data_IF_087306101879
#
_entry.id   IF_087306101879
#
_cell.length_a   1.000
_cell.length_b   1.000
_cell.length_c   1.000
_cell.angle_alpha   90.00
_cell.angle_beta   90.00
_cell.angle_gamma   90.00
#
_symmetry.space_group_name_H-M   'P 1'
#
loop_
_entity.id
_entity.type
_entity.pdbx_description
1 polymer ?
#
# COMPACT_ATOMS: atom_id res chain seq x y z
N UNK A 1 -0.34 -1.40 17.08
CA UNK A 1 -0.46 -2.66 17.36
C UNK A 1 -2.01 -2.99 16.54
N UNK A 2 -1.98 -4.64 15.69
CA UNK A 2 -3.21 -4.87 15.40
C UNK A 2 -4.27 -4.98 16.56
N UNK A 3 -5.71 -5.10 16.39
CA UNK A 3 -6.81 -5.64 17.30
C UNK A 3 -8.01 -5.94 16.34
N UNK A 4 -8.32 -7.07 17.11
CA UNK A 4 -10.15 -7.50 16.81
C UNK A 4 -11.08 -6.73 17.33
N UNK A 5 -12.04 -6.15 16.80
CA UNK A 5 -13.29 -6.02 17.61
C UNK A 5 -13.95 -7.46 17.42
N UNK A 6 -14.51 -7.40 19.34
CA UNK A 6 -14.65 -8.42 19.75
C UNK A 6 -16.35 -7.93 20.17
N UNK A 7 -16.35 -7.19 20.66
CA UNK A 7 -18.04 -6.45 20.87
C UNK A 7 -18.20 -4.90 20.70
N UNK A 8 -19.32 -4.72 19.86
CA UNK A 8 -19.51 -3.10 19.94
C UNK A 8 -20.87 -2.62 20.62
N UNK A 9 -20.31 -1.71 21.50
CA UNK A 9 -21.47 -0.95 22.06
C UNK A 9 -22.25 0.04 21.16
N UNK A 10 -23.36 0.03 20.78
CA UNK A 10 -24.00 0.98 20.09
C UNK A 10 -25.64 1.43 21.27
N UNK A 11 -25.81 2.70 21.03
CA UNK A 11 -26.60 4.22 22.09
C UNK A 11 -25.75 4.64 23.09
N UNK A 12 -24.54 4.99 22.70
CA UNK A 12 -23.71 6.17 23.14
C UNK A 12 -23.29 6.90 22.30
N UNK A 13 -23.06 8.19 23.17
CA UNK A 13 -23.26 9.09 21.81
C UNK A 13 -21.80 9.15 20.66
N UNK A 14 -20.59 8.21 20.93
CA UNK A 14 -19.75 7.81 20.63
C UNK A 14 -19.61 6.24 20.34
N UNK A 15 -18.77 5.70 19.26
CA UNK A 15 -18.74 4.60 18.80
C UNK A 15 -17.64 3.90 19.99
N UNK A 16 -18.40 2.74 21.00
CA UNK A 16 -17.44 1.91 21.36
C UNK A 16 -17.34 0.92 21.39
N UNK A 17 -16.00 0.07 21.32
CA UNK A 17 -15.60 -1.47 20.90
C UNK A 17 -14.39 -2.29 22.22
N UNK A 18 -14.69 -3.45 22.12
CA UNK A 18 -13.73 -4.18 23.45
C UNK A 18 -13.23 -4.60 21.95
N UNK A 19 -11.70 -4.25 22.55
CA UNK A 19 -10.98 -5.26 21.34
C UNK A 19 -10.11 -6.46 22.02
N UNK A 20 -9.44 -6.85 21.22
CA UNK A 20 -8.65 -7.69 21.43
C UNK A 20 -7.02 -7.05 20.65
N UNK A 21 -6.08 -7.05 21.54
CA UNK A 21 -4.87 -7.30 20.44
C UNK A 21 -4.06 -8.32 19.66
N UNK A 22 -3.56 -8.34 18.37
CA UNK A 22 -3.50 -9.37 17.83
C UNK A 22 -2.09 -8.65 18.27
N UNK A 23 -1.10 -9.66 18.87
CA UNK A 23 0.22 -9.91 18.68
C UNK A 23 1.04 -10.33 17.44
N UNK A 24 2.05 -9.56 16.81
CA UNK A 24 2.86 -10.03 15.47
C UNK A 24 3.88 -10.71 15.86
N UNK A 25 4.16 -12.24 15.79
CA UNK A 25 5.53 -12.88 15.79
C UNK A 25 6.70 -12.16 15.37
N UNK A 26 7.91 -11.92 15.69
CA UNK A 26 8.75 -11.44 14.82
C UNK A 26 8.99 -11.87 13.29
N UNK A 27 9.27 -10.96 12.65
CA UNK A 27 9.36 -11.44 11.08
C UNK A 27 10.70 -12.48 10.92
N UNK A 28 10.40 -13.65 9.96
CA UNK A 28 11.16 -14.70 9.61
C UNK A 28 12.88 -13.85 9.63
N UNK A 29 14.05 -14.49 9.35
CA UNK A 29 15.08 -13.87 8.84
C UNK A 29 14.99 -13.94 7.36
N UNK A 30 14.39 -14.64 6.44
CA UNK A 30 14.07 -14.72 5.29
C UNK A 30 13.14 -13.34 4.83
N UNK A 31 12.66 -12.51 5.60
CA UNK A 31 11.54 -11.48 5.77
C UNK A 31 12.57 -10.62 5.07
N UNK A 32 13.99 -10.52 6.67
CA UNK A 32 14.57 -9.38 6.25
C UNK A 32 15.18 -9.47 4.90
N UNK A 33 15.62 -10.18 4.16
CA UNK A 33 16.45 -10.99 2.93
C UNK A 33 15.56 -9.86 1.45
N UNK A 34 14.51 -9.73 1.70
CA UNK A 34 13.46 -9.53 0.81
C UNK A 34 12.95 -7.58 1.10
N UNK A 35 13.42 -6.96 2.32
CA UNK A 35 13.48 -5.91 2.40
C UNK A 35 14.27 -4.50 1.24
N UNK A 36 15.14 -4.84 1.46
CA UNK A 36 15.64 -4.25 -0.18
C UNK A 36 14.76 -3.62 -1.38
N UNK A 37 14.80 -5.02 -1.84
CA UNK A 37 13.86 -5.21 -2.76
C UNK A 37 12.20 -4.37 -2.62
N UNK A 38 11.59 -5.17 -1.66
CA UNK A 38 10.96 -3.87 -1.56
C UNK A 38 10.33 -2.12 -1.46
N UNK A 39 11.53 -2.11 -1.12
CA UNK A 39 12.39 -0.99 -0.42
C UNK A 39 12.52 -0.21 -1.74
N UNK A 40 13.53 -0.73 -3.02
CA UNK A 40 13.48 -0.33 -4.21
C UNK A 40 12.20 -0.22 -5.10
N UNK A 41 11.47 -1.58 -5.19
CA UNK A 41 10.10 -0.99 -5.58
C UNK A 41 8.96 -0.13 -5.31
N UNK A 42 8.99 -0.07 -3.92
CA UNK A 42 7.98 1.52 -3.64
C UNK A 42 8.97 2.49 -3.59
N UNK A 43 9.95 2.81 -3.63
CA UNK A 43 10.68 4.03 -4.06
C UNK A 43 10.24 4.68 -5.87
N UNK A 44 10.59 3.29 -6.58
CA UNK A 44 10.37 3.36 -8.17
C UNK A 44 9.12 3.73 -7.91
N UNK A 45 8.02 2.90 -7.34
CA UNK A 45 6.41 3.00 -7.88
C UNK A 45 6.08 4.84 -6.90
N UNK A 46 6.68 5.49 -6.47
CA UNK A 46 6.49 6.64 -5.70
C UNK A 46 7.01 7.45 -6.64
N UNK A 47 7.99 7.34 -6.87
CA UNK A 47 8.58 8.50 -8.19
C UNK A 47 8.00 8.15 -9.46
N UNK A 48 7.41 7.15 -10.03
CA UNK A 48 7.01 7.02 -11.55
C UNK A 48 5.25 7.85 -10.86
N UNK A 49 5.14 7.49 -9.91
CA UNK A 49 3.42 8.61 -9.74
C UNK A 49 3.47 10.07 -9.31
N UNK A 50 5.01 9.93 -8.86
CA UNK A 50 5.13 11.47 -9.14
C UNK A 50 5.51 12.14 -10.23
N UNK A 51 6.11 11.73 -10.99
CA UNK A 51 6.67 12.20 -12.67
C UNK A 51 5.16 12.25 -13.47
N UNK A 52 3.73 11.13 -13.33
CA UNK A 52 2.70 11.23 -13.61
C UNK A 52 1.74 12.40 -12.96
N UNK A 53 2.03 12.42 -11.95
CA UNK A 53 1.26 13.85 -11.16
C UNK A 53 2.00 15.21 -12.03
N UNK A 54 3.35 15.35 -11.91
CA UNK A 54 4.03 15.96 -12.40
C UNK A 54 4.45 16.81 -11.18
N UNK A 55 4.81 16.11 -10.16
CA UNK A 55 5.66 16.52 -9.07
C UNK A 55 6.98 15.81 -9.26
N UNK A 56 8.04 16.55 -8.63
CA UNK A 56 9.25 16.09 -8.34
C UNK A 56 9.25 15.31 -7.17
N UNK A 57 10.00 14.41 -7.28
CA UNK A 57 9.68 13.35 -5.89
C UNK A 57 11.11 13.57 -5.36
N UNK A 58 10.75 14.62 -3.81
CA UNK A 58 11.43 14.65 -2.75
C UNK A 58 12.17 13.60 -2.26
N UNK A 59 13.28 13.42 -1.06
CA UNK A 59 13.81 12.70 -0.74
C UNK A 59 12.90 11.74 -0.07
N UNK A 60 12.67 10.52 -0.12
CA UNK A 60 12.41 9.25 0.66
C UNK A 60 12.70 8.59 1.82
N UNK A 61 12.58 9.11 2.68
CA UNK A 61 13.22 8.18 3.67
C UNK A 61 12.05 7.07 4.46
N UNK A 62 12.65 5.79 3.99
CA UNK A 62 11.69 4.66 3.99
C UNK A 62 12.14 3.70 5.35
N UNK A 63 11.53 3.48 6.13
CA UNK A 63 11.52 2.29 7.42
C UNK A 63 12.25 1.40 6.88
N UNK A 64 13.23 1.24 8.07
CA UNK A 64 14.38 0.11 7.66
C UNK A 64 13.90 -1.22 8.02
N UNK A 65 12.69 -1.73 9.50
CA UNK A 65 12.15 -2.36 9.85
C UNK A 65 11.45 -2.78 9.06
N UNK A 66 11.14 -4.54 8.94
CA UNK A 66 10.14 -5.24 8.03
C UNK A 66 8.57 -4.55 8.44
N UNK A 67 8.05 -4.81 9.26
CA UNK A 67 6.43 -4.39 9.92
C UNK A 67 6.36 -2.76 9.19
N UNK A 68 7.07 -2.24 9.95
CA UNK A 68 6.35 -0.42 9.67
C UNK A 68 6.77 -0.53 7.71
N UNK A 69 7.73 -0.83 7.08
CA UNK A 69 8.66 -0.71 6.18
C UNK A 69 6.66 -1.76 4.94
N UNK A 70 6.43 -2.93 5.62
CA UNK A 70 4.89 -3.72 5.20
C UNK A 70 3.92 -2.87 5.16
N UNK A 71 3.55 -1.97 6.23
CA UNK A 71 2.39 -1.60 6.65
C UNK A 71 2.64 -0.10 5.78
N UNK A 72 4.04 0.72 5.36
CA UNK A 72 3.70 1.97 4.48
C UNK A 72 3.34 1.89 3.27
N UNK A 73 3.93 0.56 2.95
CA UNK A 73 3.92 -0.21 1.44
C UNK A 73 2.16 -0.01 1.34
N UNK A 74 1.37 -0.77 2.15
CA UNK A 74 0.28 -1.32 2.20
C UNK A 74 -0.54 0.20 2.41
N UNK A 75 -0.39 1.43 2.89
CA UNK A 75 -0.80 2.38 3.16
C UNK A 75 -0.85 3.32 1.54
N UNK A 76 0.47 2.79 1.28
CA UNK A 76 0.71 4.18 0.10
C UNK A 76 0.13 3.37 -1.57
N UNK A 77 -0.34 1.84 -1.41
CA UNK A 77 -0.43 1.58 -2.64
C UNK A 77 -1.89 1.66 -3.01
N UNK A 78 -2.97 1.89 -4.27
CA UNK A 78 -3.68 2.54 -4.70
C UNK A 78 -4.87 1.63 -5.10
N UNK A 79 -5.00 0.60 -3.45
CA UNK A 79 -6.21 -0.50 -3.33
C UNK A 79 -7.26 -0.15 -2.89
N UNK A 80 -8.43 -0.70 -3.22
CA UNK A 80 -9.47 -1.02 -2.78
C UNK A 80 -9.83 -0.93 -1.51
N UNK A 81 -10.37 -0.49 -0.43
CA UNK A 81 -10.42 -0.36 0.77
C UNK A 81 -10.31 -2.10 1.43
N UNK A 82 -11.33 -2.93 0.86
CA UNK A 82 -11.78 -4.13 0.54
C UNK A 82 -10.21 -4.89 0.62
N UNK A 83 -9.48 -4.54 -0.32
CA UNK A 83 -8.08 -5.52 -0.39
C UNK A 83 -7.56 -4.94 0.61
N UNK A 84 -7.07 -3.00 1.17
CA UNK A 84 -6.42 -2.74 2.56
C UNK A 84 -6.63 -3.73 3.13
N UNK A 85 -8.29 -3.60 4.08
CA UNK A 85 -8.20 -4.45 4.96
C UNK A 85 -8.58 -5.95 5.06
N UNK A 86 -7.98 -6.49 3.54
CA UNK A 86 -7.53 -8.07 3.99
C UNK A 86 -6.18 -7.97 4.08
N UNK A 87 -5.22 -6.88 3.23
CA UNK A 87 -3.64 -7.12 4.08
C UNK A 87 -3.31 -6.52 5.56
N UNK A 88 -4.16 -6.23 5.91
CA UNK A 88 -4.33 -5.90 7.09
C UNK A 88 -4.76 -6.81 8.21
N UNK A 89 -6.12 -7.76 8.31
CA UNK A 89 -6.42 -8.75 8.62
C UNK A 89 -5.32 -10.01 8.32
N UNK A 90 -4.15 -9.76 7.59
CA UNK A 90 -3.06 -11.02 7.73
C UNK A 90 -2.29 -11.15 8.49
N UNK A 91 -1.95 -12.52 9.28
CA UNK A 91 -1.90 -12.78 10.65
C UNK A 91 -0.72 -12.36 11.30
N UNK A 92 0.70 -12.44 10.02
CA UNK A 92 2.00 -11.81 10.31
C UNK A 92 2.64 -11.02 8.75
N UNK A 93 3.81 -10.62 9.49
CA UNK A 93 4.54 -9.55 8.33
C UNK A 93 5.37 -10.36 7.55
N UNK A 94 5.25 -11.72 7.49
CA UNK A 94 5.72 -12.71 6.13
C UNK A 94 4.80 -12.90 5.26
N UNK A 95 3.43 -13.08 5.71
CA UNK A 95 2.57 -13.04 5.05
C UNK A 95 1.90 -11.53 4.20
N UNK A 96 2.02 -11.27 5.02
CA UNK A 96 1.66 -9.19 4.88
C UNK A 96 2.49 -9.13 3.37
N UNK A 97 3.74 -9.12 3.63
CA UNK A 97 5.31 -8.75 3.01
C UNK A 97 4.71 -9.60 1.21
N UNK A 98 4.36 -11.43 1.30
CA UNK A 98 4.67 -11.83 -0.17
C UNK A 98 3.25 -11.43 -0.81
N UNK A 99 1.82 -10.83 -0.11
CA UNK A 99 0.79 -10.22 -1.06
C UNK A 99 1.43 -8.83 -1.26
N UNK A 100 2.06 -7.80 -0.62
CA UNK A 100 1.91 -6.71 -0.57
C UNK A 100 3.40 -6.69 -2.25
N UNK A 101 4.33 -7.61 -2.07
CA UNK A 101 5.23 -7.56 -2.95
C UNK A 101 4.78 -7.74 -4.86
N UNK A 102 3.29 -9.34 -4.26
CA UNK A 102 2.49 -9.17 -5.69
C UNK A 102 2.02 -7.96 -6.36
N UNK A 103 1.11 -7.07 -5.19
CA UNK A 103 0.32 -6.22 -5.41
C UNK A 103 0.75 -5.00 -6.10
N UNK A 104 2.43 -4.77 -5.65
CA UNK A 104 2.93 -3.25 -5.49
C UNK A 104 3.77 -4.01 -7.10
N UNK A 105 4.25 -4.99 -7.49
CA UNK A 105 4.72 -5.12 -9.00
C UNK A 105 3.79 -4.87 -9.76
N UNK A 106 2.69 -5.43 -9.71
CA UNK A 106 1.01 -5.03 -10.76
C UNK A 106 0.88 -3.93 -10.86
N UNK A 107 1.19 -2.78 -9.81
CA UNK A 107 0.72 -1.70 -9.82
C UNK A 107 2.00 -0.93 -10.32
N UNK A 108 3.03 -1.29 -10.08
CA UNK A 108 4.16 -0.98 -10.95
C UNK A 108 4.38 -1.16 -12.41
N UNK A 109 4.13 -2.20 -12.85
CA UNK A 109 3.60 -2.27 -13.89
C UNK A 109 2.96 -1.44 -15.00
N UNK A 110 1.62 -1.76 -14.55
CA UNK A 110 0.76 -0.43 -14.12
C UNK A 110 1.38 1.26 -14.66
N UNK A 111 1.71 2.08 -13.58
CA UNK A 111 2.30 2.87 -13.68
C UNK A 111 3.42 3.30 -14.30
N UNK A 112 4.33 2.10 -14.66
CA UNK A 112 5.30 2.84 -15.36
C UNK A 112 4.83 2.85 -17.26
N UNK A 113 3.19 1.66 -17.54
CA UNK A 113 2.95 1.72 -18.69
C UNK A 113 2.16 3.11 -18.73
N UNK A 114 1.16 3.38 -17.80
CA UNK A 114 0.81 4.79 -17.83
C UNK A 114 1.72 5.67 -18.31
N UNK A 115 3.34 6.11 -17.71
CA UNK A 115 4.49 6.73 -17.50
C UNK A 115 4.74 7.21 -18.99
N UNK A 116 5.17 6.01 -19.66
CA UNK A 116 5.40 5.78 -20.54
C UNK A 116 4.67 6.08 -21.71
N UNK A 117 3.11 6.03 -21.75
CA UNK A 117 1.92 6.36 -22.96
C UNK A 117 2.23 8.65 -22.53
N UNK A 118 2.27 8.58 -21.27
CA UNK A 118 2.51 10.41 -21.27
C UNK A 118 3.80 10.66 -21.73
N UNK A 119 4.74 10.60 -21.30
CA UNK A 119 6.32 10.62 -22.17
C UNK A 119 6.07 10.56 -23.81
N UNK A 120 5.54 9.53 -24.24
CA UNK A 120 5.38 9.56 -25.52
C UNK A 120 4.00 10.42 -26.40
N UNK A 121 3.85 11.45 -25.70
CA UNK A 121 2.72 12.94 -25.97
C UNK A 121 1.33 12.65 -26.81
N UNK A 122 0.91 10.90 -26.44
CA UNK A 122 -0.57 10.85 -26.93
C UNK A 122 -1.06 11.73 -26.00
N UNK A 123 -1.72 12.79 -26.66
CA UNK A 123 -2.71 13.26 -25.97
C UNK A 123 -3.91 12.64 -25.22
N UNK A 124 -3.70 12.39 -24.40
CA UNK A 124 -4.58 11.66 -22.76
C UNK A 124 -6.26 12.39 -22.66
N UNK A 125 -6.93 12.03 -23.22
CA UNK A 125 -8.55 13.21 -22.23
C UNK A 125 -8.51 12.54 -21.65
N UNK A 126 -7.60 11.90 -20.36
CA UNK A 126 -7.38 10.98 -19.67
C UNK A 126 -6.88 12.64 -18.54
N UNK A 127 -7.45 12.99 -17.95
CA UNK A 127 -7.36 14.38 -16.65
C UNK A 127 -6.92 13.14 -15.87
N UNK A 128 -5.73 12.96 -15.64
CA UNK A 128 -5.01 11.96 -14.53
C UNK A 128 -5.89 11.86 -13.33
N UNK A 129 -6.22 13.27 -12.90
CA UNK A 129 -6.74 13.93 -11.42
C UNK A 129 -8.37 12.87 -11.66
N UNK A 130 -8.93 12.64 -12.78
CA UNK A 130 -10.13 12.16 -12.99
C UNK A 130 -10.46 10.52 -12.90
N UNK A 131 -8.98 9.96 -13.34
CA UNK A 131 -8.83 8.41 -13.85
C UNK A 131 -8.52 8.09 -12.33
N UNK A 132 -7.72 8.41 -11.17
CA UNK A 132 -7.35 7.92 -9.89
C UNK A 132 -9.14 8.04 -9.08
N UNK A 133 -10.48 8.98 -9.52
CA UNK A 133 -11.11 8.65 -9.76
C UNK A 133 -12.18 7.77 -9.62
N UNK A 134 -12.02 7.12 -10.85
CA UNK A 134 -13.03 6.15 -11.77
C UNK A 134 -13.39 4.58 -11.46
N UNK A 135 -11.51 4.55 -10.99
CA UNK A 135 -11.69 3.05 -10.89
C UNK A 135 -12.38 2.33 -9.65
N UNK A 136 -13.01 1.17 -10.38
CA UNK A 136 -14.22 0.66 -9.61
C UNK A 136 -13.73 -0.24 -8.20
N UNK A 137 -14.20 0.85 -7.17
CA UNK A 137 -14.61 -0.09 -6.16
C UNK A 137 -15.51 -1.19 -5.80
N UNK A 138 -15.38 -2.14 -6.50
CA UNK A 138 -15.83 -3.35 -6.86
C UNK A 138 -14.44 -4.42 -6.34
#
# INVERSE_FOLDING_TARGET
>A
DRFRIVTLHQGRPYLLAEIEYLPEPPPAEATGARLPELRERLETYIRTLAELLGYEPGELVLPQDAAPLVYLACSLMQLPLNEKQHLLELPDTDARLARVELRLGRLLERAQELAERKRQGVASPFNARAALRRLPLN
#
